data_IF_042629826980
#
_entry.id   IF_042629826980
#
_cell.length_a   1.000
_cell.length_b   1.000
_cell.length_c   1.000
_cell.angle_alpha   90.00
_cell.angle_beta   90.00
_cell.angle_gamma   90.00
#
_symmetry.space_group_name_H-M   'P 1'
#
loop_
_entity.id
_entity.type
_entity.pdbx_description
1 polymer ?
#
# COMPACT_ATOMS: atom_id res chain seq x y z
N UNK A 1 1.19 17.75 6.96
CA UNK A 1 -0.20 16.80 7.47
C UNK A 1 -0.97 16.97 9.28
N UNK A 2 -0.15 16.88 9.93
CA UNK A 2 -0.47 16.56 11.85
C UNK A 2 -2.08 17.93 11.42
N UNK A 3 -2.70 16.57 12.38
CA UNK A 3 -3.70 17.74 12.64
C UNK A 3 -4.87 18.22 11.77
N UNK A 4 -4.73 17.30 10.58
CA UNK A 4 -5.92 17.60 9.43
C UNK A 4 -6.48 16.60 9.37
N UNK A 5 -7.79 16.80 9.24
CA UNK A 5 -8.97 15.51 9.18
C UNK A 5 -8.63 14.98 7.49
N UNK A 6 -8.70 13.96 7.41
CA UNK A 6 -8.62 13.30 6.23
C UNK A 6 -9.44 11.74 6.24
N UNK A 7 -9.77 11.04 5.14
CA UNK A 7 -10.50 9.68 5.03
C UNK A 7 -9.42 8.80 4.66
N UNK A 8 -9.61 7.67 4.11
CA UNK A 8 -9.03 6.48 3.07
C UNK A 8 -9.54 5.72 2.90
N UNK A 9 -9.86 5.56 1.37
CA UNK A 9 -9.76 4.38 0.29
C UNK A 9 -9.13 3.40 0.45
N UNK A 10 -9.63 2.39 0.41
CA UNK A 10 -8.60 1.17 0.08
C UNK A 10 -9.49 0.35 -0.95
N UNK A 11 -8.42 0.22 -1.93
CA UNK A 11 -8.72 -0.43 -3.87
C UNK A 11 -9.60 -2.35 -3.17
N UNK A 12 -8.79 -3.05 -2.42
CA UNK A 12 -9.22 -4.25 -2.69
C UNK A 12 -10.51 -4.31 -1.62
N UNK A 13 -11.30 -3.53 -0.62
CA UNK A 13 -12.62 -3.27 -0.37
C UNK A 13 -13.34 -2.96 -1.66
N UNK A 14 -13.04 -2.67 -2.49
CA UNK A 14 -13.58 -2.49 -3.86
C UNK A 14 -13.88 -4.04 -4.48
N UNK A 15 -12.97 -4.81 -4.47
CA UNK A 15 -12.51 -6.33 -4.64
C UNK A 15 -14.10 -7.61 -4.72
N UNK A 16 -14.22 -8.42 -5.59
CA UNK A 16 -15.40 -9.43 -5.34
C UNK A 16 -15.35 -9.81 -3.88
N UNK A 17 -15.97 -10.35 -3.31
CA UNK A 17 -15.72 -11.12 -1.53
C UNK A 17 -15.28 -12.31 -1.92
N UNK A 18 -14.24 -12.43 -0.84
CA UNK A 18 -13.06 -13.54 -0.67
C UNK A 18 -11.98 -13.20 -1.74
N UNK A 19 -11.82 -12.04 -2.45
CA UNK A 19 -10.51 -12.30 -3.53
C UNK A 19 -9.29 -11.38 -2.69
N UNK A 20 -10.06 -11.29 -1.93
CA UNK A 20 -9.00 -10.12 -0.71
C UNK A 20 -8.00 -10.95 0.63
N UNK A 21 -7.05 -11.34 0.21
CA UNK A 21 -6.33 -11.98 1.13
C UNK A 21 -5.38 -10.81 2.06
N UNK A 22 -5.82 -10.56 3.15
CA UNK A 22 -4.86 -9.21 4.04
C UNK A 22 -3.93 -9.81 4.13
N UNK A 23 -3.03 -11.04 4.13
CA UNK A 23 -1.91 -11.80 4.67
C UNK A 23 -1.11 -11.80 3.47
N UNK A 24 -1.75 -12.03 1.71
CA UNK A 24 -0.54 -12.44 0.71
C UNK A 24 -1.04 -11.55 0.12
N UNK A 25 -2.10 -10.08 -0.05
CA UNK A 25 -1.80 -9.47 -1.43
C UNK A 25 -1.31 -8.05 -1.47
N UNK A 26 -1.77 -7.17 -2.07
CA UNK A 26 -1.09 -5.66 -1.87
C UNK A 26 -2.17 -5.12 -2.22
N UNK A 27 -2.75 -4.32 -1.93
CA UNK A 27 -3.98 -2.58 -2.21
C UNK A 27 -3.42 -1.42 -2.35
N UNK A 28 -3.77 -0.91 -3.10
CA UNK A 28 -3.50 0.62 -2.81
C UNK A 28 -4.50 1.28 -2.40
N UNK A 29 -3.54 2.43 -1.53
CA UNK A 29 -4.60 3.14 -0.27
C UNK A 29 -4.79 4.98 -1.09
N UNK A 30 -5.75 5.55 -0.96
CA UNK A 30 -5.75 6.91 -1.40
C UNK A 30 -6.26 7.78 0.16
N UNK A 31 -5.33 8.59 0.36
CA UNK A 31 -5.36 9.30 1.75
C UNK A 31 -5.56 10.89 1.24
N UNK A 32 -7.07 11.07 1.35
CA UNK A 32 -7.81 12.21 0.85
C UNK A 32 -7.93 13.58 2.69
N UNK A 33 -7.23 14.54 2.28
CA UNK A 33 -7.27 15.31 3.27
C UNK A 33 -8.64 17.04 3.01
N UNK A 34 -8.62 17.13 3.85
CA UNK A 34 -9.75 18.35 4.35
C UNK A 34 -9.56 19.61 3.15
N UNK A 35 -8.03 19.42 2.78
CA UNK A 35 -7.95 20.43 1.49
C UNK A 35 -7.76 20.40 0.67
N UNK A 36 -8.43 19.14 0.03
CA UNK A 36 -8.44 18.22 -1.56
C UNK A 36 -7.22 18.00 -1.80
N UNK A 37 -6.21 17.88 -1.10
CA UNK A 37 -4.86 17.25 -1.16
C UNK A 37 -5.20 15.64 -1.49
N UNK A 38 -4.56 14.67 -2.48
CA UNK A 38 -5.19 13.47 -2.60
C UNK A 38 -3.21 12.44 -2.68
N UNK A 39 -3.30 11.65 -2.22
CA UNK A 39 -1.80 10.94 -1.48
C UNK A 39 -2.44 9.41 -1.95
N UNK A 40 -1.38 9.02 -2.42
CA UNK A 40 -1.29 7.44 -2.91
C UNK A 40 -0.16 6.27 -2.14
N UNK A 41 -0.80 5.29 -2.04
CA UNK A 41 1.04 4.35 -1.63
C UNK A 41 -0.01 2.75 -1.66
N UNK A 42 1.06 2.22 -2.29
CA UNK A 42 0.49 0.69 -2.48
C UNK A 42 1.12 -0.19 -1.63
N UNK A 43 0.07 -0.27 -0.60
CA UNK A 43 0.32 -1.51 0.53
C UNK A 43 0.58 -3.27 0.31
N UNK A 44 2.04 -3.47 0.65
CA UNK A 44 2.25 -4.55 -0.39
C UNK A 44 2.67 -5.75 1.36
N UNK A 45 2.27 -6.94 1.36
CA UNK A 45 2.36 -7.18 2.36
C UNK A 45 3.59 -8.30 2.36
N UNK A 46 4.60 -8.39 3.53
CA UNK A 46 5.59 -9.30 3.06
C UNK A 46 5.63 -10.53 2.84
N UNK A 47 4.37 -11.17 3.23
CA UNK A 47 4.15 -12.57 2.34
C UNK A 47 3.63 -12.30 0.96
N UNK A 48 3.15 -11.76 0.75
CA UNK A 48 3.04 -11.07 -0.95
C UNK A 48 4.56 -11.03 -1.91
N UNK A 49 5.00 -10.23 -1.21
CA UNK A 49 6.79 -10.58 -2.22
C UNK A 49 7.10 -11.25 -2.20
N UNK A 50 7.11 -12.64 -0.65
CA UNK A 50 7.69 -14.05 -1.34
C UNK A 50 7.05 -14.76 -1.91
N UNK A 51 5.59 -14.32 -2.42
CA UNK A 51 4.48 -15.40 -3.15
C UNK A 51 5.46 -14.94 -4.70
N UNK A 52 5.30 -13.24 -5.06
CA UNK A 52 5.57 -13.18 -6.45
C UNK A 52 6.85 -13.54 -6.34
N UNK A 53 8.07 -13.67 -5.71
CA UNK A 53 9.65 -13.97 -5.58
C UNK A 53 9.59 -15.27 -6.25
N UNK A 54 8.87 -16.25 -5.45
CA UNK A 54 8.65 -17.65 -5.97
C UNK A 54 8.08 -17.84 -7.20
N UNK A 55 6.56 -17.38 -7.53
CA UNK A 55 6.37 -17.55 -8.89
C UNK A 55 7.37 -16.53 -9.77
N UNK A 56 8.16 -15.64 -9.40
CA UNK A 56 8.60 -14.84 -10.70
C UNK A 56 10.24 -15.88 -10.84
N UNK A 57 10.50 -16.38 -9.85
CA UNK A 57 11.70 -17.82 -9.70
C UNK A 57 11.31 -18.63 -10.88
N UNK A 58 9.61 -18.94 -10.80
CA UNK A 58 9.59 -20.54 -12.12
C UNK A 58 9.48 -20.06 -13.32
N UNK A 59 8.29 -18.65 -13.28
CA UNK A 59 8.16 -17.58 -14.56
C UNK A 59 8.97 -17.11 -15.65
N UNK A 60 10.47 -16.61 -14.67
CA UNK A 60 11.44 -15.79 -15.54
C UNK A 60 11.15 -14.46 -15.26
N UNK A 61 9.82 -13.68 -14.65
CA UNK A 61 9.76 -12.57 -14.44
C UNK A 61 10.59 -11.66 -13.55
N UNK A 62 11.05 -10.50 -13.45
CA UNK A 62 11.84 -9.65 -12.83
C UNK A 62 13.16 -10.65 -12.59
N UNK A 63 13.53 -10.97 -13.77
CA UNK A 63 15.25 -11.46 -13.75
C UNK A 63 15.16 -12.78 -12.78
N UNK A 64 14.15 -13.23 -13.09
CA UNK A 64 14.12 -14.66 -12.28
C UNK A 64 13.88 -14.40 -10.25
N UNK A 65 12.98 -13.21 -10.35
CA UNK A 65 12.60 -12.98 -9.16
C UNK A 65 14.13 -12.61 -8.58
N UNK A 66 15.00 -11.73 -9.31
CA UNK A 66 16.20 -11.19 -8.40
C UNK A 66 16.14 -9.84 -7.84
N UNK A 67 14.75 -9.33 -8.56
CA UNK A 67 14.37 -8.13 -7.70
C UNK A 67 12.54 -7.86 -7.61
N UNK A 68 11.89 -7.33 -7.30
CA UNK A 68 10.82 -6.93 -7.39
C UNK A 68 10.93 -4.55 -7.37
N UNK A 69 9.73 -4.47 -7.94
CA UNK A 69 10.22 -3.05 -7.69
C UNK A 69 8.32 -2.76 -8.55
N UNK A 70 7.79 -1.69 -7.89
CA UNK A 70 6.69 -0.90 -8.00
C UNK A 70 6.24 0.82 -7.48
N UNK A 71 6.06 1.06 -7.77
CA UNK A 71 5.52 2.60 -7.84
C UNK A 71 5.18 2.72 -5.91
N UNK A 72 5.64 3.36 -4.88
CA UNK A 72 4.69 4.15 -3.68
C UNK A 72 4.46 2.54 -3.11
N UNK A 73 5.45 1.87 -3.31
CA UNK A 73 5.29 0.13 -2.55
C UNK A 73 6.02 0.79 -1.11
N UNK A 74 4.86 0.37 -0.17
CA UNK A 74 4.76 0.38 1.30
C UNK A 74 4.70 -0.94 1.68
N UNK A 75 6.01 -1.47 2.51
CA UNK A 75 6.05 -3.14 3.17
C UNK A 75 4.90 -2.54 4.12
N UNK A 76 4.15 -4.03 4.45
CA UNK A 76 3.81 -4.29 5.72
C UNK A 76 3.27 -5.55 5.97
N UNK A 77 3.06 -6.06 7.29
CA UNK A 77 2.69 -7.53 7.69
C UNK A 77 1.16 -8.11 7.33
N UNK A 78 0.41 -7.09 7.36
CA UNK A 78 -0.69 -7.36 6.63
C UNK A 78 -1.44 -6.08 5.72
N UNK A 79 -2.71 -5.98 5.15
CA UNK A 79 -3.01 -4.81 4.76
C UNK A 79 -4.33 -4.93 5.16
N UNK A 80 -4.46 -5.07 6.20
CA UNK A 80 -5.86 -5.01 6.64
C UNK A 80 -6.64 -3.58 6.83
N UNK A 81 -7.75 -2.86 6.69
CA UNK A 81 -7.75 -1.85 7.14
C UNK A 81 -7.62 -1.21 8.12
N UNK A 82 -7.83 -1.81 8.97
CA UNK A 82 -6.89 -1.28 10.72
C UNK A 82 -5.78 -1.19 10.32
N UNK A 83 -5.05 -1.85 9.92
CA UNK A 83 -3.46 -2.03 9.70
C UNK A 83 -3.06 -0.83 8.91
N UNK A 84 -3.72 -0.89 7.60
CA UNK A 84 -3.38 0.83 6.64
C UNK A 84 -3.84 1.97 7.11
N UNK A 85 -4.95 2.16 8.04
CA UNK A 85 -4.93 3.06 9.35
C UNK A 85 -4.07 2.98 10.40
N UNK A 86 -3.44 2.21 10.83
CA UNK A 86 -2.31 2.77 11.97
C UNK A 86 -1.05 2.97 11.42
N UNK A 87 -0.46 2.62 10.22
CA UNK A 87 0.46 3.11 9.77
C UNK A 87 0.58 4.18 9.29
N UNK A 88 -0.40 4.87 8.04
CA UNK A 88 -1.18 6.28 7.87
C UNK A 88 -0.81 6.97 9.09
N UNK A 89 -1.35 6.77 10.56
CA UNK A 89 -1.75 7.44 11.47
C UNK A 89 -0.46 7.84 12.32
N UNK A 90 0.49 6.41 12.18
CA UNK A 90 1.98 6.72 11.97
C UNK A 90 2.81 7.96 11.49
N UNK A 91 2.74 7.50 10.04
CA UNK A 91 3.62 8.18 9.15
C UNK A 91 3.28 9.75 9.53
N UNK A 92 2.19 9.92 9.78
CA UNK A 92 1.77 11.62 9.92
C UNK A 92 2.32 12.28 10.86
N UNK A 93 1.88 11.30 12.17
CA UNK A 93 2.50 11.65 13.37
C UNK A 93 4.25 12.19 13.22
N UNK A 94 4.70 11.03 12.65
CA UNK A 94 6.34 11.06 12.42
C UNK A 94 7.04 11.96 11.65
N UNK A 95 5.46 12.61 10.56
CA UNK A 95 5.64 13.34 9.60
C UNK A 95 6.87 12.98 7.90
N UNK A 96 6.91 11.57 8.46
CA UNK A 96 7.46 10.79 6.94
C UNK A 96 6.04 10.26 5.70
N UNK A 97 5.17 11.01 6.19
CA UNK A 97 4.07 10.56 5.19
C UNK A 97 3.73 11.46 3.74
N UNK A 98 4.54 12.45 3.43
CA UNK A 98 4.64 13.20 2.22
C UNK A 98 6.00 12.76 1.78
N UNK A 99 6.55 11.92 2.34
CA UNK A 99 8.27 11.13 1.84
C UNK A 99 7.96 9.85 1.11
N UNK A 100 6.67 9.14 1.71
CA UNK A 100 6.53 7.67 1.21
C UNK A 100 5.22 7.68 0.15
N UNK A 101 4.44 8.74 0.44
CA UNK A 101 2.88 8.79 -0.36
C UNK A 101 3.28 9.79 -1.61
N UNK A 102 2.97 9.09 -2.66
CA UNK A 102 2.71 9.89 -3.74
C UNK A 102 1.89 11.19 -4.06
N UNK A 103 1.56 11.83 -4.53
CA UNK A 103 0.84 12.82 -4.32
C UNK A 103 0.23 12.89 -5.80
N UNK A 104 -1.29 12.29 -5.66
CA UNK A 104 -1.90 12.41 -6.89
C UNK A 104 -2.18 13.93 -7.59
N UNK A 105 -1.54 14.10 -8.72
CA UNK A 105 -1.41 15.13 -9.71
C UNK A 105 -3.07 15.03 -10.68
N UNK A 106 -3.53 16.21 -10.93
CA UNK A 106 -4.50 15.97 -11.56
C UNK A 106 -4.76 15.99 -13.18
#
# INVERSE_FOLDING_TARGET
>A
MKGKQYSIWVEAEQWPEGEWNIHDDNTDAIVAFEDGSRWIATFITFKNIQTLVEKNQQTGECLHGKYLWGSDMLLVDECSRKRIEEVVGHLILEGDFELIFDKCDE
#
